data_IF_551869198716
#
_entry.id   IF_551869198716
#
_cell.length_a   1.000
_cell.length_b   1.000
_cell.length_c   1.000
_cell.angle_alpha   90.00
_cell.angle_beta   90.00
_cell.angle_gamma   90.00
#
_symmetry.space_group_name_H-M   'P 1'
#
loop_
_entity.id
_entity.type
_entity.pdbx_description
1 polymer ?
#
# COMPACT_ATOMS: atom_id res chain seq x y z
N UNK A 1 0.45 10.08 4.14
CA UNK A 1 1.13 8.94 4.86
C UNK A 1 1.46 7.43 4.00
N UNK A 2 0.10 7.27 3.36
CA UNK A 2 0.45 5.94 1.85
C UNK A 2 1.36 6.14 1.40
N UNK A 3 2.27 7.19 0.67
CA UNK A 3 3.51 6.94 -0.07
C UNK A 3 4.83 6.81 0.76
N UNK A 4 4.83 6.76 1.97
CA UNK A 4 5.95 6.49 2.97
C UNK A 4 6.04 4.96 3.00
N UNK A 5 4.66 4.27 2.84
CA UNK A 5 4.33 3.01 3.58
C UNK A 5 4.66 2.12 2.05
N UNK A 6 4.02 2.60 1.14
CA UNK A 6 4.44 1.88 -0.39
C UNK A 6 5.82 2.00 -0.65
N UNK A 7 6.35 2.95 -0.79
CA UNK A 7 7.82 3.03 -1.01
C UNK A 7 8.68 2.32 -0.05
N UNK A 8 8.26 1.81 1.54
CA UNK A 8 8.95 0.84 2.30
C UNK A 8 8.63 0.01 2.03
N UNK A 9 7.53 -0.87 1.48
CA UNK A 9 7.15 -2.16 1.07
C UNK A 9 8.04 -2.29 -0.28
N UNK A 10 8.56 -1.16 -1.58
CA UNK A 10 9.02 -1.75 -2.49
C UNK A 10 10.74 -1.53 -2.03
N UNK A 11 11.03 -0.62 -1.16
CA UNK A 11 12.98 -0.74 -0.75
C UNK A 11 12.88 -2.05 -0.22
N UNK A 12 12.26 -2.51 0.42
CA UNK A 12 12.25 -3.83 1.66
C UNK A 12 11.99 -5.06 0.77
N UNK A 13 11.21 -5.20 -0.04
CA UNK A 13 10.84 -6.65 -1.27
C UNK A 13 9.96 -7.21 -0.22
N UNK A 14 9.78 -6.56 0.71
CA UNK A 14 8.64 -7.24 1.41
C UNK A 14 7.29 -6.66 1.27
N UNK A 15 6.15 -7.75 1.98
CA UNK A 15 4.36 -7.17 2.07
C UNK A 15 4.58 -6.53 3.14
N UNK A 16 4.01 -5.06 3.25
CA UNK A 16 3.47 -4.49 4.71
C UNK A 16 2.09 -4.15 5.10
N UNK A 17 1.20 -3.62 6.06
CA UNK A 17 0.22 -3.30 6.29
C UNK A 17 0.17 -2.33 6.86
N UNK A 18 -0.49 -1.29 6.55
CA UNK A 18 -0.34 0.26 7.49
C UNK A 18 -1.96 0.74 6.95
N UNK A 19 -2.17 1.84 8.04
CA UNK A 19 -3.56 2.31 8.10
C UNK A 19 -2.91 3.81 7.41
N UNK A 20 -4.02 4.07 6.84
CA UNK A 20 -4.28 5.31 6.34
C UNK A 20 -5.35 6.03 5.91
N UNK A 21 -6.03 7.20 5.97
CA UNK A 21 -6.72 8.34 5.79
C UNK A 21 -7.39 7.84 4.16
N UNK A 22 -8.74 7.66 3.94
CA UNK A 22 -9.33 7.48 2.27
C UNK A 22 -10.53 8.29 2.43
N UNK A 23 -10.41 9.23 1.40
CA UNK A 23 -10.88 10.51 1.32
C UNK A 23 -12.44 9.78 0.01
N UNK A 24 -13.75 9.75 0.89
CA UNK A 24 -14.94 9.60 -0.04
C UNK A 24 -15.56 9.84 -0.43
N UNK A 25 -16.87 10.20 -1.48
CA UNK A 25 -17.05 10.45 -2.39
C UNK A 25 -17.64 11.79 -2.15
N UNK A 26 -18.40 11.76 -1.03
CA UNK A 26 -19.01 13.22 0.35
C UNK A 26 -17.87 14.44 0.73
N UNK A 27 -16.85 13.58 0.77
CA UNK A 27 -15.60 14.80 1.62
C UNK A 27 -14.93 13.53 2.79
N UNK A 28 -15.77 12.65 3.50
CA UNK A 28 -15.74 12.13 4.54
C UNK A 28 -14.47 11.90 4.43
N UNK A 29 -13.84 11.66 5.53
CA UNK A 29 -12.00 10.73 5.75
C UNK A 29 -12.21 9.67 6.77
N UNK A 30 -12.51 8.58 6.01
CA UNK A 30 -12.36 7.45 6.91
C UNK A 30 -11.11 6.43 7.12
N UNK A 31 -10.47 6.22 8.30
CA UNK A 31 -9.99 5.08 8.39
C UNK A 31 -9.68 4.00 7.41
N UNK A 32 -9.13 3.97 6.76
CA UNK A 32 -8.60 2.12 5.85
C UNK A 32 -7.13 1.44 6.13
N UNK A 33 -7.70 0.22 6.18
CA UNK A 33 -6.47 -0.48 6.68
C UNK A 33 -5.67 -1.05 5.04
N UNK A 34 -4.62 -0.85 4.77
CA UNK A 34 -3.84 -1.05 3.64
C UNK A 34 -2.64 -2.23 3.60
N UNK A 35 -2.99 -3.17 2.51
CA UNK A 35 -1.82 -4.17 2.08
C UNK A 35 -1.05 -3.96 1.21
N UNK A 36 -0.38 -3.74 1.29
CA UNK A 36 1.09 -3.45 0.20
C UNK A 36 2.47 -4.78 -0.22
N UNK A 37 2.16 -5.34 -1.27
CA UNK A 37 2.72 -6.09 -1.34
C UNK A 37 3.40 -6.35 -2.64
N UNK A 38 5.04 -6.07 -2.35
CA UNK A 38 5.90 -5.79 -4.16
C UNK A 38 6.25 -7.56 -4.86
N UNK A 39 5.66 -7.07 -6.21
CA UNK A 39 5.80 -8.12 -7.07
C UNK A 39 7.13 -8.20 -7.38
N UNK A 40 7.75 -9.36 -8.00
CA UNK A 40 9.14 -9.62 -8.66
C UNK A 40 8.88 -9.38 -9.68
N UNK A 41 9.73 -8.66 -10.45
CA UNK A 41 10.41 -8.67 -11.84
C UNK A 41 10.75 -10.46 -12.51
N UNK A 42 11.32 -10.31 -13.63
CA UNK A 42 12.02 -11.00 -14.27
C UNK A 42 13.40 -11.35 -13.78
N UNK A 43 13.98 -10.13 -13.12
CA UNK A 43 15.17 -10.24 -12.68
C UNK A 43 15.00 -10.64 -11.34
N UNK A 44 13.87 -10.77 -10.40
CA UNK A 44 13.93 -11.14 -9.45
C UNK A 44 13.92 -9.64 -8.22
N UNK A 45 14.15 -8.61 -8.83
CA UNK A 45 13.95 -7.45 -7.97
C UNK A 45 12.22 -6.69 -8.06
N UNK A 46 12.11 -6.30 -7.25
CA UNK A 46 10.43 -5.91 -7.45
C UNK A 46 10.76 -4.93 -8.05
N UNK A 47 9.01 -4.17 -8.89
CA UNK A 47 9.35 -3.50 -9.96
C UNK A 47 7.22 -3.13 -10.11
N UNK A 48 6.98 -3.81 -9.40
CA UNK A 48 5.64 -3.51 -9.15
C UNK A 48 5.13 -3.86 -7.58
N UNK A 49 3.61 -2.79 -7.36
CA UNK A 49 3.52 -3.26 -6.14
C UNK A 49 1.80 -3.96 -6.00
N UNK A 50 1.05 -5.16 -5.84
CA UNK A 50 -0.32 -5.28 -5.53
C UNK A 50 -0.53 -4.80 -3.54
N UNK A 51 -1.99 -3.86 -4.51
CA UNK A 51 -2.31 -3.18 -3.24
C UNK A 51 -3.94 -3.79 -2.46
N UNK A 52 -4.28 -4.27 -1.64
CA UNK A 52 -5.76 -4.67 -1.14
C UNK A 52 -6.21 -3.36 -0.32
N UNK A 53 -6.89 -2.77 0.12
CA UNK A 53 -7.27 -1.96 0.80
C UNK A 53 -8.47 -2.49 1.36
N UNK A 54 -9.24 -1.84 2.83
CA UNK A 54 -10.46 -2.02 3.70
C UNK A 54 -10.63 -0.91 4.38
N UNK A 55 -11.91 -0.24 4.13
CA UNK A 55 -12.55 0.73 5.47
C UNK A 55 -11.74 0.27 7.08
N UNK A 56 -12.04 0.74 7.25
CA UNK A 56 -11.67 0.25 9.07
C UNK A 56 -13.14 0.45 9.64
#
# INVERSE_FOLDING_TARGET
>A
MVHRGLAQAFREGRPMIFSADMEMEDGALLPAEIVAAPLRGPTGMPDRLLGLYQPL
#
